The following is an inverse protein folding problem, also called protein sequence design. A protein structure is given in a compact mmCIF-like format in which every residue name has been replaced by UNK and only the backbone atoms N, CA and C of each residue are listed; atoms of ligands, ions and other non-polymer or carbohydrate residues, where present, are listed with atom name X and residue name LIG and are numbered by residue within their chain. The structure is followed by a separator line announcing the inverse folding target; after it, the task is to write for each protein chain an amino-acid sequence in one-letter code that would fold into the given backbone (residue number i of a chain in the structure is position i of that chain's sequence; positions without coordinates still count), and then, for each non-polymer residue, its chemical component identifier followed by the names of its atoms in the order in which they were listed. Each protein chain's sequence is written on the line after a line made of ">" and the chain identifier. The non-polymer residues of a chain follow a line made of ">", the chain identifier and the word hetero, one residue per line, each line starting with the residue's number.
data_IF_916033056693
#
_entry.id   IF_916033056693
#
_cell.length_a   1.000
_cell.length_b   1.000
_cell.length_c   1.000
_cell.angle_alpha   90.00
_cell.angle_beta   90.00
_cell.angle_gamma   90.00
#
_symmetry.space_group_name_H-M   'P 1'
#
loop_
_entity.id
_entity.type
_entity.pdbx_description
1 polymer ?
#
# COMPACT_ATOMS: atom_id res chain seq x y z
N UNK A 1 16.29 -7.11 -7.29
CA UNK A 1 15.06 -8.02 -7.32
C UNK A 1 14.77 -7.98 -5.73
N UNK A 2 13.62 -7.53 -5.15
CA UNK A 2 12.91 -6.98 -3.65
C UNK A 2 12.80 -8.62 -2.96
N UNK A 3 13.71 -8.52 -1.66
CA UNK A 3 14.13 -9.60 -0.78
C UNK A 3 13.08 -10.17 0.17
N UNK A 4 11.91 -9.86 -0.31
CA UNK A 4 10.73 -10.47 0.15
C UNK A 4 10.48 -9.52 1.49
N UNK A 5 9.28 -10.03 2.00
CA UNK A 5 9.32 -9.51 3.02
C UNK A 5 10.33 -9.13 4.61
N UNK A 6 10.36 -8.16 5.05
CA UNK A 6 11.24 -7.94 6.45
C UNK A 6 10.54 -8.30 7.63
N UNK A 7 9.57 -7.96 7.61
CA UNK A 7 8.71 -7.69 8.17
C UNK A 7 7.26 -8.03 8.71
N UNK A 8 6.41 -8.89 8.99
CA UNK A 8 4.65 -8.96 9.02
C UNK A 8 3.88 -9.00 10.38
N UNK A 9 3.06 -8.18 10.29
CA UNK A 9 2.62 -8.86 11.86
C UNK A 9 0.62 -8.91 10.96
N UNK A 10 0.05 -9.55 12.14
CA UNK A 10 -1.64 -9.41 11.69
C UNK A 10 -2.25 -8.85 12.98
N UNK A 11 -2.30 -7.43 12.52
CA UNK A 11 -2.96 -6.27 13.67
C UNK A 11 -4.61 -6.71 13.83
N UNK A 12 -5.41 -6.27 14.73
CA UNK A 12 -6.64 -5.99 15.03
C UNK A 12 -6.97 -4.96 14.83
N UNK A 13 -6.44 -3.61 14.70
CA UNK A 13 -6.98 -2.31 14.49
C UNK A 13 -7.81 -1.93 13.18
N UNK A 14 -8.86 -0.83 13.92
CA UNK A 14 -9.63 -0.25 12.40
C UNK A 14 -11.09 -1.49 12.25
N UNK A 15 -10.35 -2.82 12.06
CA UNK A 15 -11.38 -3.75 11.59
C UNK A 15 -11.35 -5.26 12.10
N UNK A 16 -11.49 -5.84 13.43
CA UNK A 16 -11.11 -7.05 13.76
C UNK A 16 -11.80 -8.05 13.43
N UNK A 17 -12.76 -7.94 12.43
CA UNK A 17 -13.47 -8.79 11.78
C UNK A 17 -12.74 -9.10 10.82
N UNK A 18 -11.62 -8.37 9.78
CA UNK A 18 -11.62 -9.21 8.43
C UNK A 18 -10.12 -9.11 8.45
N UNK A 19 -9.13 -10.09 7.76
CA UNK A 19 -7.99 -10.25 7.86
C UNK A 19 -7.56 -9.11 7.46
N UNK A 20 -6.19 -8.75 7.86
CA UNK A 20 -5.23 -7.45 7.68
C UNK A 20 -3.88 -7.85 8.30
N UNK A 21 -2.84 -7.43 7.07
CA UNK A 21 -1.55 -7.56 7.17
C UNK A 21 -0.66 -5.89 7.74
N UNK A 22 0.01 -6.08 8.59
CA UNK A 22 0.61 -4.21 7.86
C UNK A 22 2.10 -5.00 8.50
N UNK A 23 3.36 -4.10 7.50
CA UNK A 23 4.49 -4.13 7.78
C UNK A 23 5.21 -4.20 6.63
N UNK A 24 6.42 -4.74 6.41
CA UNK A 24 7.50 -3.96 5.44
C UNK A 24 8.31 -5.16 4.73
N UNK A 25 8.48 -4.59 3.44
CA UNK A 25 9.25 -5.13 2.26
C UNK A 25 10.07 -4.31 2.07
N UNK A 26 11.72 -5.05 1.65
CA UNK A 26 12.80 -4.57 1.55
C UNK A 26 13.22 -4.50 -0.12
N UNK A 27 13.65 -3.78 -0.27
CA UNK A 27 13.21 -3.18 -1.79
C UNK A 27 14.96 -3.20 -1.93
N UNK A 28 15.72 -3.81 -2.50
CA UNK A 28 17.07 -3.84 -3.24
C UNK A 28 17.24 -3.39 -4.82
N UNK A 29 16.64 -2.05 -5.09
CA UNK A 29 16.36 -1.77 -6.77
C UNK A 29 16.96 -0.92 -6.58
N UNK A 30 17.04 0.08 -7.50
CA UNK A 30 17.36 1.01 -8.12
C UNK A 30 18.88 1.46 -7.56
N UNK A 31 19.43 1.10 -6.44
CA UNK A 31 20.62 1.40 -5.14
C UNK A 31 20.69 0.33 -4.43
N UNK A 32 21.54 -0.88 -4.60
CA UNK A 32 21.14 -2.00 -4.21
C UNK A 32 22.16 -1.63 -2.44
N UNK A 33 22.72 -0.63 -2.52
CA UNK A 33 23.66 -0.30 -1.44
C UNK A 33 22.80 0.53 -0.68
N UNK A 34 21.93 1.21 -0.87
CA UNK A 34 20.91 1.96 -0.26
C UNK A 34 19.63 1.25 -0.08
N UNK A 35 19.24 0.46 0.68
CA UNK A 35 18.11 -0.18 0.80
C UNK A 35 17.28 0.47 1.24
N UNK A 36 16.08 0.70 0.65
CA UNK A 36 14.67 0.72 1.12
C UNK A 36 13.57 0.23 1.57
N UNK A 37 12.63 0.15 2.53
CA UNK A 37 12.00 -0.44 3.27
C UNK A 37 10.23 0.11 3.61
N UNK A 38 9.29 -0.16 2.36
CA UNK A 38 8.14 0.54 2.32
C UNK A 38 7.17 -0.64 3.23
N UNK A 39 6.51 0.21 4.19
CA UNK A 39 5.40 0.44 5.03
C UNK A 39 4.19 0.08 4.10
N UNK A 40 3.59 -1.00 4.78
CA UNK A 40 2.35 -1.53 3.71
C UNK A 40 1.06 -1.76 4.88
N UNK A 41 -0.15 -1.49 4.67
CA UNK A 41 -1.20 -2.06 5.82
C UNK A 41 -2.39 -2.33 4.60
N UNK A 42 -2.53 -3.83 5.11
CA UNK A 42 -3.47 -4.33 3.87
C UNK A 42 -4.80 -4.91 4.90
N UNK A 43 -6.15 -4.69 4.01
CA UNK A 43 -7.10 -4.89 5.12
C UNK A 43 -7.79 -5.52 3.75
N UNK A 44 -8.54 -7.10 3.93
CA UNK A 44 -9.28 -7.83 3.22
C UNK A 44 -10.66 -6.74 3.13
N UNK A 45 -11.32 -7.37 2.13
CA UNK A 45 -12.70 -7.27 1.62
C UNK A 45 -13.55 -7.62 2.84
N UNK A 46 -14.84 -6.70 3.53
CA UNK A 46 -15.95 -7.23 4.36
C UNK A 46 -16.56 -8.14 3.77
N UNK A 47 -16.93 -7.87 2.08
CA UNK A 47 -17.68 -8.96 1.32
C UNK A 47 -16.84 -9.44 0.13
N UNK A 48 -16.78 -11.16 0.27
CA UNK A 48 -15.96 -12.15 -0.41
C UNK A 48 -15.01 -11.58 -1.21
N UNK A 49 -13.81 -11.22 0.20
CA UNK A 49 -12.82 -10.92 -0.37
C UNK A 49 -11.69 -11.65 -1.11
N UNK A 50 -11.87 -13.34 -1.43
CA UNK A 50 -11.27 -13.70 -2.22
C UNK A 50 -11.46 -13.65 -3.31
N UNK A 51 -12.30 -12.71 -4.35
CA UNK A 51 -13.03 -12.38 -5.37
C UNK A 51 -13.64 -10.79 -5.55
N UNK A 52 -12.99 -10.23 -4.24
CA UNK A 52 -13.16 -8.85 -4.51
C UNK A 52 -12.00 -7.99 -4.92
N UNK A 53 -12.22 -7.13 -5.85
CA UNK A 53 -10.81 -6.21 -6.28
C UNK A 53 -9.77 -6.24 -5.51
N UNK A 54 -8.44 -5.58 -5.51
CA UNK A 54 -7.76 -5.84 -5.19
C UNK A 54 -7.26 -4.15 -5.55
N UNK A 55 -7.19 -3.02 -4.35
CA UNK A 55 -6.95 -1.79 -4.82
C UNK A 55 -5.90 -1.07 -4.03
N UNK A 56 -4.59 -0.92 -4.28
CA UNK A 56 -3.65 -0.34 -4.60
C UNK A 56 -3.86 1.49 -4.04
N UNK A 57 -3.73 1.98 -2.68
CA UNK A 57 -3.83 3.33 -2.40
C UNK A 57 -2.68 3.95 -1.91
N UNK A 58 -2.53 5.30 -3.09
CA UNK A 58 -1.51 6.03 -2.93
C UNK A 58 -1.75 7.10 -2.57
N UNK A 59 -1.20 7.75 -1.41
CA UNK A 59 -1.39 9.33 -0.79
C UNK A 59 -0.30 10.44 -1.67
N UNK A 60 -0.58 11.58 -1.99
CA UNK A 60 0.11 12.44 -2.72
C UNK A 60 1.25 13.02 -1.65
N UNK A 61 0.98 14.68 -2.02
CA UNK A 61 2.28 15.25 -1.33
C UNK A 61 2.80 15.83 -2.11
N UNK A 62 3.98 15.64 -2.43
CA UNK A 62 4.68 14.38 -2.87
C UNK A 62 5.27 14.12 -0.86
N UNK A 63 5.06 12.92 -0.44
CA UNK A 63 5.86 12.24 1.21
C UNK A 63 4.46 12.53 2.13
N UNK A 64 3.65 12.27 1.81
CA UNK A 64 2.43 12.38 2.54
C UNK A 64 2.30 10.67 2.99
N UNK A 65 1.60 10.18 4.26
CA UNK A 65 1.86 9.31 4.21
C UNK A 65 -0.38 8.59 4.30
N UNK A 66 0.19 7.41 4.13
CA UNK A 66 -1.41 6.70 3.09
C UNK A 66 -2.74 6.16 4.37
N UNK A 67 -1.48 6.49 5.59
CA UNK A 67 -2.43 6.47 6.80
C UNK A 67 -3.46 7.45 6.75
N UNK A 68 -2.89 8.80 6.26
CA UNK A 68 -4.36 10.03 6.51
C UNK A 68 -5.73 9.18 5.56
N UNK A 69 -5.56 9.19 4.32
CA UNK A 69 -6.35 8.00 3.91
C UNK A 69 -7.04 7.15 4.55
N UNK A 70 -6.27 5.78 4.87
CA UNK A 70 -6.64 4.93 6.19
C UNK A 70 -7.38 5.86 6.84
N UNK A 71 -7.41 6.44 7.81
CA UNK A 71 -8.00 6.85 8.72
C UNK A 71 -8.85 8.57 8.61
N UNK A 72 -8.34 8.94 7.77
CA UNK A 72 -9.31 10.30 7.63
C UNK A 72 -10.48 9.89 6.44
N UNK A 73 -9.88 9.15 5.43
CA UNK A 73 -11.12 9.13 4.27
C UNK A 73 -12.02 7.84 3.68
N UNK A 74 -11.23 6.87 3.08
CA UNK A 74 -11.80 5.68 2.36
C UNK A 74 -11.76 4.48 3.27
N UNK A 75 -10.55 4.33 4.33
CA UNK A 75 -10.25 3.39 5.06
C UNK A 75 -11.02 2.62 6.30
N UNK A 76 -10.98 1.62 6.62
CA UNK A 76 -11.84 0.43 7.35
C UNK A 76 -12.83 1.73 8.68
N UNK A 77 -11.52 2.36 9.14
CA UNK A 77 -11.90 3.21 10.43
C UNK A 77 -11.38 4.77 10.40
N UNK A 78 -12.03 5.49 11.37
CA UNK A 78 -11.19 6.71 11.82
C UNK A 78 -10.61 6.73 13.34
N UNK A 79 -10.08 7.74 13.36
CA UNK A 79 -9.66 8.15 14.91
C UNK A 79 -10.25 9.10 15.18
N UNK A 80 -11.16 8.27 16.44
CA UNK A 80 -11.67 9.38 17.43
C UNK A 80 -11.04 10.53 18.10
N UNK A 81 -12.20 11.57 18.69
CA UNK A 81 -11.39 13.44 18.91
C UNK A 81 -10.60 13.21 19.61
N UNK A 82 -10.59 12.02 20.46
CA UNK A 82 -9.43 11.68 21.78
C UNK A 82 -8.46 11.25 21.34
N UNK A 83 -8.29 10.91 20.38
CA UNK A 83 -7.08 10.18 19.73
C UNK A 83 -6.56 9.18 20.50
N UNK A 84 -7.33 8.03 21.11
CA UNK A 84 -7.35 6.98 21.78
C UNK A 84 -7.97 5.68 21.23
N UNK A 85 -8.79 5.91 20.27
CA UNK A 85 -9.61 4.69 19.83
C UNK A 85 -9.64 4.97 18.30
N UNK A 86 -9.86 3.69 17.39
CA UNK A 86 -10.28 3.91 16.14
C UNK A 86 -12.26 3.50 16.36
N UNK A 87 -12.96 4.18 15.49
CA UNK A 87 -14.25 4.23 14.92
C UNK A 87 -14.48 3.47 13.57
N UNK A 88 -15.23 2.34 13.41
CA UNK A 88 -16.01 1.80 12.18
C UNK A 88 -15.66 3.32 11.64
N UNK A 89 -15.48 2.53 10.25
CA UNK A 89 -15.96 3.56 9.02
C UNK A 89 -16.91 2.76 8.13
N UNK A 90 -18.55 3.23 8.27
CA UNK A 90 -19.44 2.20 7.27
C UNK A 90 -19.27 2.98 6.11
N UNK A 91 -18.32 3.81 5.60
CA UNK A 91 -18.37 4.30 4.02
C UNK A 91 -17.61 3.56 3.56
N UNK A 92 -16.40 2.75 4.42
CA UNK A 92 -14.82 2.74 3.94
C UNK A 92 -15.17 1.51 2.82
N UNK A 93 -14.18 2.05 1.89
CA UNK A 93 -13.93 0.83 0.59
C UNK A 93 -13.74 -0.48 1.06
N UNK A 94 -13.74 -0.87 1.90
CA UNK A 94 -13.36 -2.21 1.92
C UNK A 94 -14.74 -3.06 2.31
N UNK A 95 -15.68 -2.11 2.22
CA UNK A 95 -17.04 -2.99 2.05
C UNK A 95 -16.77 -4.13 0.73
N UNK A 96 -15.86 -3.40 -0.20
CA UNK A 96 -16.40 -4.45 -1.25
C UNK A 96 -14.86 -4.41 -2.19
N UNK A 97 -14.02 -4.07 -1.50
CA UNK A 97 -12.38 -4.30 -1.99
C UNK A 97 -11.64 -4.70 -1.18
N UNK A 98 -10.39 -4.94 -1.43
CA UNK A 98 -9.46 -5.63 -0.54
C UNK A 98 -8.22 -4.37 -0.62
N UNK A 99 -8.00 -3.55 0.29
CA UNK A 99 -7.53 -2.18 0.36
C UNK A 99 -6.03 -2.61 0.84
N UNK A 100 -5.17 -1.79 0.22
CA UNK A 100 -3.52 -1.65 0.30
C UNK A 100 -2.70 -0.26 0.44
N UNK A 101 -3.14 -0.12 1.10
CA UNK A 101 -2.05 1.30 1.18
C UNK A 101 -0.99 1.21 1.94
N UNK A 102 -0.26 2.41 1.00
CA UNK A 102 1.65 1.82 1.09
C UNK A 102 1.62 3.17 1.24
N UNK A 103 3.16 3.71 2.24
CA UNK A 103 3.88 4.51 2.45
C UNK A 103 5.12 4.36 1.65
N UNK A 104 4.78 5.60 0.14
CA UNK A 104 5.68 5.91 -0.03
C UNK A 104 5.88 6.63 -0.86
N UNK A 105 7.34 7.53 -1.80
CA UNK A 105 8.60 6.93 -1.41
C UNK A 105 9.36 6.92 -0.09
N UNK A 106 10.26 6.34 -0.38
CA UNK A 106 11.27 6.19 1.00
C UNK A 106 11.70 7.17 1.99
N UNK A 107 11.48 7.48 3.50
CA UNK A 107 10.97 8.54 3.86
C UNK A 107 9.71 9.13 4.01
N UNK A 108 8.61 8.29 3.35
CA UNK A 108 7.14 8.68 3.74
C UNK A 108 6.80 7.79 4.65
N UNK A 109 5.91 8.87 6.06
CA UNK A 109 5.42 8.04 7.21
C UNK A 109 6.33 6.56 7.45
N UNK A 110 5.89 5.77 7.70
CA UNK A 110 6.32 4.90 8.48
C UNK A 110 7.62 4.11 7.32
N UNK A 111 7.45 4.46 6.32
CA UNK A 111 8.75 3.88 4.98
C UNK A 111 10.10 4.49 5.40
N UNK A 112 11.61 4.07 5.22
CA UNK A 112 12.41 4.19 5.46
C UNK A 112 13.73 3.90 4.51
N UNK A 113 14.24 4.62 4.05
CA UNK A 113 15.60 3.69 3.69
C UNK A 113 16.66 5.02 3.15
N UNK A 114 17.94 4.92 2.63
CA UNK A 114 18.99 5.75 2.09
C UNK A 114 19.13 6.44 0.48
N UNK A 115 17.74 5.23 -0.25
CA UNK A 115 17.76 5.68 -1.63
C UNK A 115 16.37 6.46 -1.65
N UNK A 116 16.81 7.77 -1.67
CA UNK A 116 15.46 8.80 -1.84
C UNK A 116 15.68 8.61 -3.53
N UNK A 117 13.97 8.78 -3.97
CA UNK A 117 13.70 8.76 -5.66
C UNK A 117 13.67 10.44 -5.55
N UNK A 118 14.07 10.12 -7.05
CA UNK A 118 13.97 11.83 -7.39
C UNK A 118 12.92 11.97 -8.36
N UNK A 119 12.63 11.14 -9.10
CA UNK A 119 11.35 10.99 -10.46
C UNK A 119 10.70 9.81 -9.76
N UNK A 120 9.20 10.37 -11.11
CA UNK A 120 8.03 9.00 -10.69
C UNK A 120 8.68 7.87 -11.33
N UNK A 121 9.70 7.79 -12.38
CA UNK A 121 10.51 6.47 -13.09
C UNK A 121 10.96 5.43 -12.00
N UNK A 122 11.71 6.45 -10.76
CA UNK A 122 12.85 5.40 -9.82
C UNK A 122 11.01 5.22 -9.26
N UNK A 123 10.13 5.82 -8.94
CA UNK A 123 9.32 5.51 -7.57
C UNK A 123 8.21 4.03 -8.53
N UNK A 124 8.08 4.42 -9.18
CA UNK A 124 7.16 3.18 -10.13
C UNK A 124 8.70 1.89 -10.59
N UNK A 125 9.58 1.93 -10.68
CA UNK A 125 10.36 0.88 -10.08
C UNK A 125 10.52 -0.10 -8.97
N UNK A 126 10.45 0.87 -7.83
CA UNK A 126 10.20 1.06 -6.54
C UNK A 126 8.78 0.34 -6.52
N UNK A 127 7.58 0.65 -6.52
CA UNK A 127 6.30 -0.04 -6.42
C UNK A 127 6.44 -0.67 -7.33
N UNK A 128 7.06 -1.16 -8.48
CA UNK A 128 6.62 -1.97 -9.27
C UNK A 128 7.36 -3.64 -8.57
N UNK A 129 8.51 -3.15 -7.45
CA UNK A 129 9.19 -4.71 -6.82
C UNK A 129 8.41 -4.65 -5.95
N UNK A 130 7.98 -3.72 -5.03
CA UNK A 130 7.08 -4.08 -3.83
C UNK A 130 5.84 -4.85 -4.28
N UNK A 131 5.02 -4.52 -5.40
CA UNK A 131 3.81 -5.41 -5.66
C UNK A 131 4.08 -6.78 -6.69
N UNK A 132 5.68 -6.94 -6.45
CA UNK A 132 5.88 -8.70 -7.08
C UNK A 132 6.25 -9.57 -5.55
N UNK A 133 6.73 -8.07 -4.75
CA UNK A 133 7.10 -8.83 -3.28
C UNK A 133 5.48 -9.28 -2.73
N UNK A 134 4.64 -7.92 -2.93
CA UNK A 134 3.70 -8.33 -2.14
C UNK A 134 2.89 -9.99 -2.68
N UNK A 135 2.84 -10.05 -3.89
CA UNK A 135 2.16 -11.24 -4.82
C UNK A 135 2.82 -12.05 -4.56
N UNK A 136 3.85 -12.37 -4.49
CA UNK A 136 4.87 -13.46 -3.65
C UNK A 136 4.75 -14.18 -2.54
N UNK A 137 4.49 -13.14 -1.78
CA UNK A 137 4.38 -12.88 -0.06
C UNK A 137 2.54 -13.47 -0.19
N UNK A 138 2.06 -13.02 -0.46
CA UNK A 138 0.37 -13.42 -0.87
C UNK A 138 -0.34 -14.17 -2.01
N UNK A 139 0.09 -14.95 -2.59
CA UNK A 139 -0.52 -15.30 -3.72
C UNK A 139 -1.83 -15.47 -3.96
N UNK A 140 -2.78 -15.87 -3.05
CA UNK A 140 -4.12 -15.90 -2.68
C UNK A 140 -4.71 -14.42 -3.76
N UNK A 141 -4.46 -13.27 -4.01
CA UNK A 141 -4.77 -12.34 -4.43
C UNK A 141 -4.31 -11.78 -5.55
N UNK A 142 -3.31 -12.65 -6.52
CA UNK A 142 -2.45 -12.36 -7.16
C UNK A 142 -3.40 -12.66 -8.68
N UNK A 143 -4.81 -13.54 -8.88
CA UNK A 143 -6.00 -13.22 -9.28
C UNK A 143 -6.67 -12.52 -9.54
N UNK A 144 -7.01 -11.56 -8.17
CA UNK A 144 -7.89 -10.47 -8.08
C UNK A 144 -8.04 -9.44 -9.27
N UNK A 145 -8.86 -9.01 -9.62
CA UNK A 145 -8.74 -7.32 -10.31
C UNK A 145 -8.13 -6.29 -9.55
N UNK A 146 -7.13 -5.92 -10.39
CA UNK A 146 -6.25 -4.61 -9.62
C UNK A 146 -6.43 -3.74 -9.85
N UNK A 147 -6.68 -2.60 -9.07
CA UNK A 147 -6.53 -1.56 -9.41
C UNK A 147 -5.54 -0.40 -8.19
N UNK A 148 -5.20 0.74 -9.34
CA UNK A 148 -4.24 1.71 -8.84
C UNK A 148 -5.19 2.87 -8.44
N UNK A 149 -5.25 3.43 -7.47
CA UNK A 149 -5.89 4.70 -7.24
C UNK A 149 -4.87 5.59 -6.13
N UNK A 150 -5.20 6.71 -6.09
CA UNK A 150 -4.75 7.81 -4.93
C UNK A 150 -5.01 9.02 -5.17
N UNK A 151 -4.55 9.63 -4.85
CA UNK A 151 -4.82 11.62 -4.56
C UNK A 151 -3.94 12.92 -4.82
N UNK A 152 -4.14 13.52 -5.24
CA UNK A 152 -3.22 15.06 -4.78
C UNK A 152 -2.17 14.51 -6.43
N UNK A 153 -0.47 15.08 -5.67
CA UNK A 153 0.02 14.42 -6.17
C UNK A 153 0.58 13.05 -6.82
N UNK A 154 -0.42 11.92 -6.15
CA UNK A 154 -0.53 10.54 -6.63
C UNK A 154 -1.14 10.54 -8.36
N UNK A 155 -1.59 11.73 -8.76
CA UNK A 155 -2.29 12.06 -10.24
C UNK A 155 -0.98 12.09 -10.79
N UNK A 156 0.42 12.02 -10.36
CA UNK A 156 1.53 11.48 -10.89
C UNK A 156 1.88 10.07 -10.59
N UNK A 157 1.99 9.57 -9.39
CA UNK A 157 2.44 8.21 -9.21
C UNK A 157 1.57 7.29 -9.85
N UNK A 158 0.28 7.51 -9.60
CA UNK A 158 -0.71 6.56 -10.42
C UNK A 158 -0.71 5.82 -11.74
N UNK A 159 0.06 7.05 -12.87
CA UNK A 159 0.22 6.56 -14.14
C UNK A 159 1.53 5.69 -14.11
N UNK A 160 2.24 6.14 -13.44
CA UNK A 160 3.50 5.84 -13.77
C UNK A 160 4.05 4.63 -13.30
N UNK A 161 3.20 4.20 -12.08
CA UNK A 161 3.16 2.39 -11.41
C UNK A 161 2.05 1.91 -12.55
N UNK A 162 1.13 2.33 -12.65
CA UNK A 162 0.05 1.75 -13.58
C UNK A 162 0.98 1.75 -15.06
N UNK A 163 1.61 2.67 -15.88
CA UNK A 163 2.54 1.76 -16.75
C UNK A 163 3.58 0.89 -16.60
N UNK A 164 3.99 1.27 -15.44
CA UNK A 164 5.31 0.08 -15.08
C UNK A 164 4.77 -1.00 -15.17
N UNK A 165 3.41 -1.16 -14.51
CA UNK A 165 3.39 -2.47 -14.40
C UNK A 165 2.39 -3.18 -16.34
N UNK A 166 2.14 -2.17 -16.66
CA UNK A 166 1.33 -2.38 -17.94
C UNK A 166 2.81 -3.47 -18.70
N UNK A 167 3.91 -2.67 -18.43
CA UNK A 167 4.94 -2.82 -19.58
C UNK A 167 5.30 -4.11 -18.96
N UNK A 168 5.43 -4.54 -18.03
CA UNK A 168 5.98 -5.92 -17.81
C UNK A 168 5.29 -7.41 -17.40
N UNK A 169 3.79 -6.62 -17.68
CA UNK A 169 3.23 -8.08 -18.09
C UNK A 169 2.30 -8.34 -19.28
N UNK A 170 3.25 -7.59 -19.96
CA UNK A 170 3.54 -7.97 -21.87
C UNK A 170 3.96 -9.56 -21.95
#
# INVERSE_FOLDING_TARGET
>A
LARGILSESSPSLCDPRVTQFSGYFHLSTSRPLAGKNYFYWFFEARSKPATAPLVLWMTGGPGCSSEVALFGENGPCAVNQEGNETVPNPHSWNNEANLLYIDQPAGTGFSYGLGLDHDESEVAEDMYAFLQAFFRAHPEYESNDFFVFGESYAGHYVPAVSHRVWQRNK
#
